data_IF_245240227441
#
_entry.id   IF_245240227441
#
_cell.length_a   1.000
_cell.length_b   1.000
_cell.length_c   1.000
_cell.angle_alpha   90.00
_cell.angle_beta   90.00
_cell.angle_gamma   90.00
#
_symmetry.space_group_name_H-M   'P 1'
#
loop_
_entity.id
_entity.type
_entity.pdbx_description
1 polymer ?
#
# COMPACT_ATOMS: atom_id res chain seq x y z
N UNK A 1 75.95 -24.39 -7.71
CA UNK A 1 74.75 -24.03 -8.71
C UNK A 1 73.36 -24.26 -8.16
N UNK A 2 72.47 -23.35 -7.77
CA UNK A 2 71.07 -23.43 -7.25
C UNK A 2 69.97 -23.80 -7.90
N UNK A 3 69.35 -24.97 -8.24
CA UNK A 3 68.37 -25.15 -8.89
C UNK A 3 67.06 -25.05 -8.45
N UNK A 4 66.53 -23.51 -8.34
CA UNK A 4 64.80 -23.65 -8.18
C UNK A 4 63.77 -24.42 -8.51
N UNK A 5 63.67 -25.27 -8.02
CA UNK A 5 62.17 -26.20 -8.31
C UNK A 5 60.95 -25.19 -7.99
N UNK A 6 60.39 -24.98 -9.14
CA UNK A 6 59.01 -24.12 -9.07
C UNK A 6 58.19 -25.19 -9.14
N UNK A 7 57.29 -25.84 -7.63
CA UNK A 7 56.16 -26.16 -7.55
C UNK A 7 55.03 -25.92 -8.14
N UNK A 8 54.72 -26.78 -9.23
CA UNK A 8 53.68 -25.69 -9.55
C UNK A 8 52.25 -26.32 -8.70
N UNK A 9 51.97 -25.49 -8.20
CA UNK A 9 51.19 -25.31 -7.14
C UNK A 9 49.14 -25.89 -7.84
N UNK A 10 48.68 -26.52 -8.52
CA UNK A 10 47.50 -26.51 -9.09
C UNK A 10 46.57 -25.87 -8.06
N UNK A 11 46.80 -26.18 -6.33
CA UNK A 11 45.97 -25.39 -5.36
C UNK A 11 45.26 -23.82 -6.01
N UNK A 12 46.13 -23.28 -6.53
CA UNK A 12 45.45 -22.13 -6.50
C UNK A 12 44.60 -21.68 -7.86
N UNK A 13 44.54 -22.78 -8.82
CA UNK A 13 43.32 -22.96 -9.65
C UNK A 13 42.20 -22.72 -9.33
N UNK A 14 42.28 -23.92 -7.97
CA UNK A 14 40.64 -24.24 -7.21
C UNK A 14 40.26 -22.80 -6.20
N UNK A 15 40.97 -21.55 -6.07
CA UNK A 15 40.49 -20.78 -5.71
C UNK A 15 39.29 -19.86 -5.71
N UNK A 16 39.77 -19.41 -7.47
CA UNK A 16 38.18 -18.23 -8.09
C UNK A 16 37.25 -19.27 -7.86
N UNK A 17 37.07 -20.89 -8.80
CA UNK A 17 36.12 -21.79 -9.30
C UNK A 17 35.29 -21.62 -7.19
N UNK A 18 36.07 -22.37 -6.21
CA UNK A 18 35.46 -22.15 -4.73
C UNK A 18 35.17 -20.39 -4.51
N UNK A 19 35.51 -19.80 -4.59
CA UNK A 19 34.73 -18.54 -4.42
C UNK A 19 33.76 -18.15 -4.91
N UNK A 20 33.61 -18.25 -6.44
CA UNK A 20 32.06 -18.37 -7.21
C UNK A 20 31.30 -19.08 -6.97
N UNK A 21 31.20 -20.40 -6.67
CA UNK A 21 30.43 -21.27 -5.72
C UNK A 21 30.02 -20.61 -4.49
N UNK A 22 30.68 -20.19 -3.77
CA UNK A 22 29.98 -19.57 -2.35
C UNK A 22 29.28 -18.54 -2.69
N UNK A 23 30.00 -17.59 -3.49
CA UNK A 23 29.37 -16.11 -4.40
C UNK A 23 27.72 -16.97 -4.84
N UNK A 24 28.26 -17.51 -5.53
CA UNK A 24 26.19 -18.00 -6.10
C UNK A 24 25.45 -18.62 -5.73
N UNK A 25 25.97 -19.28 -4.60
CA UNK A 25 25.14 -20.43 -3.60
C UNK A 25 24.71 -18.78 -2.61
N UNK A 26 25.26 -17.91 -2.33
CA UNK A 26 24.71 -16.71 -1.44
C UNK A 26 23.92 -16.16 -2.03
N UNK A 27 23.92 -15.27 -2.88
CA UNK A 27 22.77 -15.24 -4.23
C UNK A 27 22.06 -15.85 -4.46
N UNK A 28 22.24 -17.15 -4.93
CA UNK A 28 20.77 -17.94 -5.61
C UNK A 28 19.65 -18.02 -3.94
N UNK A 29 20.24 -18.24 -2.93
CA UNK A 29 19.76 -18.48 -1.72
C UNK A 29 19.04 -17.06 -1.44
N UNK A 30 19.75 -15.72 -1.66
CA UNK A 30 18.68 -14.37 -0.94
C UNK A 30 17.95 -14.22 -2.03
N UNK A 31 18.12 -14.41 -3.56
CA UNK A 31 17.10 -14.34 -4.39
C UNK A 31 16.01 -15.08 -4.35
N UNK A 32 15.74 -15.79 -3.30
CA UNK A 32 14.78 -16.75 -2.63
C UNK A 32 13.95 -16.04 -1.63
N UNK A 33 15.01 -15.78 -0.59
CA UNK A 33 14.88 -15.71 0.62
C UNK A 33 14.64 -14.24 1.30
N UNK A 34 15.09 -13.08 0.64
CA UNK A 34 15.73 -11.92 0.40
C UNK A 34 14.26 -10.72 0.36
N UNK A 35 14.21 -9.91 1.04
CA UNK A 35 13.15 -9.02 0.57
C UNK A 35 12.38 -8.14 -0.97
N UNK A 36 13.50 -8.41 -1.78
CA UNK A 36 13.24 -8.33 -3.41
C UNK A 36 13.13 -10.16 -3.83
N UNK A 37 13.19 -11.31 -3.39
CA UNK A 37 13.31 -12.65 -4.07
C UNK A 37 11.92 -12.41 -4.77
N UNK A 38 11.76 -13.66 -5.38
CA UNK A 38 10.25 -14.39 -5.62
C UNK A 38 9.31 -14.57 -4.26
N UNK A 39 9.11 -14.51 -3.17
CA UNK A 39 8.36 -14.89 -2.25
C UNK A 39 7.44 -13.36 -1.88
N UNK A 40 8.84 -12.27 -1.68
CA UNK A 40 8.03 -11.55 -1.51
C UNK A 40 6.84 -10.42 -2.41
N UNK A 41 7.11 -11.00 -3.91
CA UNK A 41 6.50 -10.35 -4.97
C UNK A 41 5.01 -10.97 -4.39
N UNK A 42 4.49 -11.85 -3.79
CA UNK A 42 3.30 -12.72 -3.46
C UNK A 42 2.88 -11.19 -2.14
N UNK A 43 3.74 -10.83 -1.54
CA UNK A 43 3.53 -10.23 0.21
C UNK A 43 2.91 -9.17 -0.84
N UNK A 44 3.94 -8.09 -1.52
CA UNK A 44 3.68 -6.53 -2.09
C UNK A 44 2.73 -7.06 -2.88
N UNK A 45 1.94 -8.16 -3.87
CA UNK A 45 0.66 -7.88 -4.77
C UNK A 45 -0.60 -8.01 -3.48
N UNK A 46 -0.44 -8.07 -2.32
CA UNK A 46 -1.59 -8.52 -1.22
C UNK A 46 -1.34 -7.18 -0.68
N UNK A 47 -0.42 -6.49 -0.39
CA UNK A 47 -0.23 -5.07 0.16
C UNK A 47 -0.90 -3.92 -0.92
N UNK A 48 -0.27 -4.11 -2.29
CA UNK A 48 -1.12 -3.51 -3.61
C UNK A 48 -2.55 -3.82 -3.46
N UNK A 49 -3.20 -4.71 -3.53
CA UNK A 49 -4.25 -4.96 -3.45
C UNK A 49 -5.48 -4.17 -1.81
N UNK A 50 -4.65 -4.61 -1.02
CA UNK A 50 -5.35 -3.91 0.27
C UNK A 50 -5.24 -2.56 0.25
N UNK A 51 -4.32 -1.63 -0.23
CA UNK A 51 -3.84 -0.44 -0.26
C UNK A 51 -5.11 0.07 -1.68
N UNK A 52 -5.16 -0.49 -2.40
CA UNK A 52 -6.05 -0.20 -3.62
C UNK A 52 -7.21 -0.25 -2.91
N UNK A 53 -8.11 -1.27 -2.43
CA UNK A 53 -9.42 -1.29 -2.25
C UNK A 53 -9.26 0.06 -1.08
N UNK A 54 -8.60 0.20 -0.50
CA UNK A 54 -8.52 1.26 0.72
C UNK A 54 -8.66 2.68 0.00
N UNK A 55 -8.24 2.73 -0.87
CA UNK A 55 -8.21 3.68 -1.60
C UNK A 55 -9.25 4.38 -2.58
N UNK A 56 -9.67 2.85 -3.03
CA UNK A 56 -11.16 2.80 -3.87
C UNK A 56 -12.17 3.47 -2.85
N UNK A 57 -12.26 3.24 -1.47
CA UNK A 57 -13.10 3.57 -0.26
C UNK A 57 -13.19 4.87 -0.25
N UNK A 58 -12.01 5.32 -0.02
CA UNK A 58 -11.52 6.65 0.24
C UNK A 58 -12.24 7.91 -0.71
N UNK A 59 -11.71 7.19 -1.65
CA UNK A 59 -12.52 8.10 -3.05
C UNK A 59 -13.62 8.30 -3.09
N UNK A 60 -14.39 7.57 -3.10
CA UNK A 60 -15.99 7.22 -2.99
C UNK A 60 -16.41 8.42 -1.64
N UNK A 61 -16.16 7.90 -0.58
CA UNK A 61 -16.04 8.88 0.47
C UNK A 61 -15.82 10.59 0.06
N UNK A 62 -14.70 10.79 -0.29
CA UNK A 62 -14.23 11.91 -0.84
C UNK A 62 -15.46 12.63 -2.06
N UNK A 63 -15.48 11.78 -2.77
CA UNK A 63 -16.90 12.25 -3.98
C UNK A 63 -18.12 12.45 -3.62
N UNK A 64 -18.34 11.71 -2.16
CA UNK A 64 -19.63 11.96 -1.59
C UNK A 64 -19.68 13.24 -0.74
N UNK A 65 -18.68 13.34 -0.24
CA UNK A 65 -18.66 15.03 0.18
C UNK A 65 -18.08 16.01 -0.67
N UNK A 66 -17.18 15.91 -1.43
CA UNK A 66 -17.40 17.18 -2.63
C UNK A 66 -18.25 17.11 -3.28
N UNK A 67 -19.92 16.12 -3.72
CA UNK A 67 -21.00 16.79 -3.97
C UNK A 67 -21.58 17.41 -2.81
N UNK A 68 -21.92 17.24 -1.57
CA UNK A 68 -22.36 17.96 -0.59
C UNK A 68 -21.51 19.22 -0.74
N UNK A 69 -20.84 19.26 -0.60
CA UNK A 69 -19.54 20.58 -0.39
C UNK A 69 -20.35 21.26 -2.10
N UNK A 70 -20.56 21.07 -2.85
CA UNK A 70 -20.92 21.67 -4.38
C UNK A 70 -21.99 22.53 -4.44
N UNK A 71 -22.91 21.51 -3.48
CA UNK A 71 -24.43 22.12 -3.41
C UNK A 71 -24.69 23.13 -2.44
N UNK A 72 -23.63 23.03 -1.54
CA UNK A 72 -23.08 24.31 -0.42
C UNK A 72 -22.64 25.34 -0.56
N UNK A 73 -22.31 25.34 -2.06
CA UNK A 73 -21.09 26.79 -2.53
C UNK A 73 -21.94 27.43 -3.15
N UNK A 74 -21.63 28.84 -3.74
CA UNK A 74 -21.75 30.06 -3.95
C UNK A 74 -22.22 29.75 -5.68
N UNK A 75 -23.22 30.08 -6.07
CA UNK A 75 -23.91 29.72 -7.13
C UNK A 75 -25.55 28.48 -6.93
N UNK A 76 -25.34 27.72 -6.29
CA UNK A 76 -26.20 26.21 -6.23
C UNK A 76 -26.82 25.97 -4.79
N UNK A 77 -26.38 26.68 -3.96
CA UNK A 77 -26.70 26.92 -2.22
C UNK A 77 -28.54 26.63 -2.39
N UNK A 78 -28.79 25.28 -1.81
CA UNK A 78 -30.06 24.96 -1.77
C UNK A 78 -30.35 25.22 -0.31
N UNK A 79 -31.24 26.06 -0.48
CA UNK A 79 -32.06 26.69 1.04
C UNK A 79 -32.77 25.66 1.92
N UNK A 80 -33.07 24.38 1.78
CA UNK A 80 -33.66 23.36 2.12
C UNK A 80 -32.46 22.44 2.56
N UNK A 81 -31.23 22.46 2.19
CA UNK A 81 -30.05 21.85 2.91
C UNK A 81 -29.60 22.30 4.16
N UNK A 82 -29.38 23.72 3.82
CA UNK A 82 -28.89 24.69 4.89
C UNK A 82 -29.59 24.37 6.00
N UNK A 83 -30.87 24.67 6.05
CA UNK A 83 -31.90 24.36 7.23
C UNK A 83 -32.24 23.35 7.68
N UNK A 84 -31.90 22.24 7.02
CA UNK A 84 -31.60 20.32 7.71
C UNK A 84 -30.56 20.49 8.22
N UNK A 85 -29.28 20.89 7.80
CA UNK A 85 -28.02 20.82 8.36
C UNK A 85 -28.09 21.81 9.99
N UNK A 86 -28.77 23.03 9.87
CA UNK A 86 -29.00 24.23 10.79
C UNK A 86 -29.56 23.12 11.84
N UNK A 87 -30.86 22.41 11.74
CA UNK A 87 -31.71 22.11 12.54
C UNK A 87 -31.34 20.56 13.63
N UNK A 88 -30.15 19.91 12.52
CA UNK A 88 -29.80 18.83 13.03
C UNK A 88 -28.52 19.36 13.98
N UNK A 89 -27.43 20.32 13.70
CA UNK A 89 -26.64 20.91 14.43
C UNK A 89 -27.00 21.25 15.61
N UNK A 90 -28.63 21.96 16.24
CA UNK A 90 -29.23 22.23 16.64
C UNK A 90 -29.77 21.22 17.59
N UNK A 91 -29.78 20.10 17.40
CA UNK A 91 -31.01 19.00 17.98
C UNK A 91 -32.22 19.54 17.95
N UNK A 92 -32.84 20.09 16.49
CA UNK A 92 -34.02 20.57 16.25
C UNK A 92 -34.87 19.83 15.67
N UNK A 93 -35.73 19.22 15.93
CA UNK A 93 -36.99 18.93 14.94
C UNK A 93 -38.17 19.68 14.32
N UNK A 94 -39.28 19.12 13.93
CA UNK A 94 -40.93 20.18 14.08
C UNK A 94 -41.61 19.25 14.59
N UNK A 95 -42.77 19.62 15.08
CA UNK A 95 -43.59 18.34 16.31
C UNK A 95 -44.31 17.25 15.58
N UNK A 96 -44.51 17.78 13.68
CA UNK A 96 -44.96 16.83 12.73
C UNK A 96 -43.81 16.29 12.21
N UNK A 97 -42.61 16.34 12.10
CA UNK A 97 -41.27 15.98 11.47
C UNK A 97 -41.04 14.29 12.25
N UNK A 98 -40.27 12.95 11.92
CA UNK A 98 -39.63 12.21 12.23
C UNK A 98 -38.48 12.09 11.53
N UNK A 99 -37.06 12.36 13.00
CA UNK A 99 -35.62 12.03 11.97
C UNK A 99 -35.94 10.68 12.19
N UNK A 100 -34.88 9.52 10.87
CA UNK A 100 -34.91 8.53 10.90
C UNK A 100 -33.12 8.53 10.99
N UNK A 101 -32.36 7.85 11.87
CA UNK A 101 -30.85 7.95 11.62
C UNK A 101 -30.57 6.34 11.17
N UNK A 102 -29.90 6.18 9.58
CA UNK A 102 -29.49 5.02 9.70
C UNK A 102 -27.95 4.86 9.79
N UNK A 103 -27.88 3.90 10.44
CA UNK A 103 -26.61 2.94 10.84
C UNK A 103 -25.49 2.90 9.07
N UNK A 104 -24.80 2.92 9.00
CA UNK A 104 -23.78 3.12 7.96
C UNK A 104 -23.54 1.58 8.14
N UNK A 105 -23.71 0.52 6.97
CA UNK A 105 -23.66 -0.87 6.64
C UNK A 105 -21.73 -0.34 6.96
N UNK A 106 -21.37 -1.14 7.58
CA UNK A 106 -19.73 -1.51 7.45
C UNK A 106 -19.30 -2.25 6.60
#
# INVERSE_FOLDING_TARGET
MWTRHHKKRRLGRLVVPVIAVAFLSYFGYHSIHGGYGLTATEEFDRQIAERQARLDELTQKRQILEKEVELMSDGSLERDMLDEKARLALNMSRSDEIVIFHRPAN
#
